data_IF_722851060039
#
_entry.id   IF_722851060039
#
_cell.length_a   1.000
_cell.length_b   1.000
_cell.length_c   1.000
_cell.angle_alpha   90.00
_cell.angle_beta   90.00
_cell.angle_gamma   90.00
#
_symmetry.space_group_name_H-M   'P 1'
#
loop_
_entity.id
_entity.type
_entity.pdbx_description
1 polymer ?
#
# COMPACT_ATOMS: atom_id res chain seq x y z
N UNK A 1 -5.99 2.70 -8.39
CA UNK A 1 -5.83 1.06 -7.75
C UNK A 1 -4.96 1.25 -6.37
N UNK A 2 -6.01 0.97 -5.33
CA UNK A 2 -5.28 1.01 -3.89
C UNK A 2 -4.27 -0.89 -3.65
N UNK A 3 -3.37 -0.49 -2.73
CA UNK A 3 -2.81 -1.73 -2.44
C UNK A 3 -2.36 -1.82 -1.27
N UNK A 4 -2.85 -3.29 -0.62
CA UNK A 4 -3.31 -3.18 1.16
C UNK A 4 -2.15 -4.66 1.34
N UNK A 5 -1.93 -4.37 2.44
CA UNK A 5 -1.03 -5.83 3.43
C UNK A 5 -2.18 -6.86 3.50
N UNK A 6 -1.63 -8.06 4.02
CA UNK A 6 -2.44 -9.39 4.55
C UNK A 6 -3.00 -9.21 5.57
N UNK A 7 -2.88 -7.83 6.80
CA UNK A 7 -3.66 -7.70 7.58
C UNK A 7 -4.97 -6.90 7.20
N UNK A 8 -5.36 -6.45 6.13
CA UNK A 8 -6.17 -5.87 5.47
C UNK A 8 -7.26 -7.06 4.69
N UNK A 9 -6.51 -8.00 4.84
CA UNK A 9 -7.38 -9.28 3.64
C UNK A 9 -9.05 -9.71 4.70
N UNK A 10 -9.73 -9.35 4.58
CA UNK A 10 -11.17 -9.91 4.58
C UNK A 10 -12.15 -9.58 4.12
N UNK A 11 -13.30 -10.55 3.96
CA UNK A 11 -14.32 -10.53 2.60
C UNK A 11 -14.95 -8.78 2.77
N UNK A 12 -15.30 -8.22 4.35
CA UNK A 12 -15.49 -6.92 3.95
C UNK A 12 -14.91 -5.86 3.45
N UNK A 13 -13.37 -6.07 3.53
CA UNK A 13 -12.64 -5.21 2.84
C UNK A 13 -12.72 -5.53 1.43
N UNK A 14 -12.70 -6.36 0.75
CA UNK A 14 -12.56 -7.04 -0.54
C UNK A 14 -14.24 -6.64 -1.24
N UNK A 15 -14.96 -6.72 -0.53
CA UNK A 15 -16.37 -6.34 -1.13
C UNK A 15 -16.63 -4.82 -1.07
N UNK A 16 -15.98 -4.32 0.29
CA UNK A 16 -16.18 -2.63 0.19
C UNK A 16 -16.24 -1.94 -0.96
N UNK A 17 -17.50 -0.91 -1.07
CA UNK A 17 -17.57 0.12 -2.16
C UNK A 17 -16.20 1.00 -2.17
N UNK A 18 -15.65 1.57 -3.34
CA UNK A 18 -14.60 2.41 -3.47
C UNK A 18 -14.01 2.45 -4.85
N UNK A 19 -12.61 2.59 -5.04
CA UNK A 19 -12.00 2.52 -6.50
C UNK A 19 -11.35 0.73 -5.45
N UNK A 20 -10.77 0.60 -6.84
CA UNK A 20 -10.02 -0.98 -7.38
C UNK A 20 -8.88 -1.11 -6.34
N UNK A 21 -9.74 -2.37 -5.70
CA UNK A 21 -8.30 -2.57 -4.87
C UNK A 21 -6.93 -4.43 -4.78
N UNK A 22 -6.49 -4.37 -4.07
CA UNK A 22 -5.42 -5.41 -4.36
C UNK A 22 -4.64 -5.39 -2.94
N UNK A 23 -5.19 -6.47 -2.32
CA UNK A 23 -5.12 -6.87 -0.86
C UNK A 23 -4.11 -7.93 -1.16
N UNK A 24 -3.10 -8.36 -0.10
CA UNK A 24 -2.33 -9.44 -0.26
C UNK A 24 -2.93 -10.15 0.74
N UNK A 25 -3.29 -11.77 0.48
CA UNK A 25 -3.80 -13.13 1.08
C UNK A 25 -2.99 -13.68 1.98
N UNK A 26 -1.62 -12.97 1.51
CA UNK A 26 -0.26 -13.87 2.79
C UNK A 26 0.78 -13.04 2.59
N UNK A 27 1.70 -13.82 3.07
CA UNK A 27 3.23 -12.82 3.09
C UNK A 27 3.66 -13.10 1.06
N UNK A 28 4.16 -11.81 1.04
CA UNK A 28 4.71 -11.35 0.12
C UNK A 28 5.85 -12.64 -0.65
N UNK A 29 6.30 -13.14 0.37
CA UNK A 29 7.35 -14.19 -0.47
C UNK A 29 6.57 -15.53 -0.84
N UNK A 30 5.62 -15.71 -0.36
CA UNK A 30 4.25 -16.54 -0.45
C UNK A 30 3.69 -16.49 -2.66
N UNK A 31 3.32 -15.39 -2.14
CA UNK A 31 2.37 -14.83 -3.14
C UNK A 31 3.41 -14.72 -4.40
N UNK A 32 4.72 -13.82 -4.30
CA UNK A 32 5.43 -14.54 -5.64
C UNK A 32 5.80 -15.78 -5.50
N UNK A 33 5.93 -16.79 -4.57
CA UNK A 33 6.29 -18.02 -5.05
C UNK A 33 4.93 -18.67 -5.81
N UNK A 34 3.88 -18.52 -5.12
CA UNK A 34 2.73 -19.26 -6.03
C UNK A 34 2.71 -18.39 -7.58
N UNK A 35 2.57 -17.01 -7.94
CA UNK A 35 2.55 -16.61 -9.04
C UNK A 35 3.75 -16.74 -9.61
N UNK A 36 4.98 -17.24 -9.65
CA UNK A 36 6.19 -18.07 -10.12
C UNK A 36 5.66 -19.36 -10.16
N UNK A 37 5.00 -20.50 -9.50
CA UNK A 37 5.28 -21.61 -9.79
C UNK A 37 3.96 -21.87 -10.50
N UNK A 38 2.56 -21.21 -10.17
CA UNK A 38 1.11 -21.84 -10.47
C UNK A 38 1.01 -20.42 -11.12
N UNK A 39 1.30 -19.63 -12.23
CA UNK A 39 0.68 -18.46 -13.02
C UNK A 39 -0.91 -18.87 -13.10
N UNK A 40 -1.34 -17.97 -13.08
CA UNK A 40 -3.00 -17.73 -13.54
C UNK A 40 -3.44 -16.53 -14.95
N UNK A 41 -4.25 -16.84 -15.60
CA UNK A 41 -4.28 -15.53 -16.97
C UNK A 41 -5.94 -15.95 -16.43
N UNK A 42 -5.80 -14.36 -17.09
CA UNK A 42 -7.72 -13.85 -17.29
C UNK A 42 -8.40 -13.85 -15.75
N UNK A 43 -9.67 -13.48 -15.89
CA UNK A 43 -10.56 -13.54 -14.99
C UNK A 43 -10.85 -14.80 -13.99
N UNK A 44 -10.98 -14.41 -12.96
CA UNK A 44 -11.02 -15.41 -10.99
C UNK A 44 -12.22 -16.50 -12.03
N UNK A 45 -12.70 -17.68 -11.41
CA UNK A 45 -13.70 -18.69 -11.64
C UNK A 45 -14.71 -17.23 -11.17
N UNK A 46 -15.79 -18.07 -12.05
CA UNK A 46 -17.59 -17.88 -11.50
C UNK A 46 -17.45 -18.29 -10.14
N UNK A 47 -18.42 -17.07 -9.62
CA UNK A 47 -18.69 -17.25 -8.07
C UNK A 47 -17.78 -17.53 -6.82
N UNK A 48 -16.81 -17.74 -7.51
CA UNK A 48 -15.40 -17.53 -6.58
C UNK A 48 -15.54 -16.53 -5.54
N UNK A 49 -14.99 -17.32 -4.78
CA UNK A 49 -15.19 -16.55 -2.84
C UNK A 49 -14.23 -15.05 -3.09
N UNK A 50 -14.56 -13.83 -2.55
CA UNK A 50 -13.90 -12.61 -2.74
C UNK A 50 -11.99 -12.91 -2.38
N UNK A 51 -12.14 -14.11 -1.30
CA UNK A 51 -10.87 -14.24 -1.00
C UNK A 51 -10.30 -14.89 -2.09
N UNK A 52 -10.45 -16.19 -2.82
CA UNK A 52 -9.76 -16.84 -3.85
C UNK A 52 -9.80 -16.03 -4.94
N UNK A 53 -10.92 -15.51 -5.02
CA UNK A 53 -10.75 -14.02 -6.78
C UNK A 53 -10.00 -12.94 -6.48
N UNK A 54 -9.05 -12.36 -4.77
CA UNK A 54 -8.21 -11.99 -5.00
C UNK A 54 -7.14 -12.52 -4.95
N UNK A 55 -6.63 -13.68 -4.52
CA UNK A 55 -5.33 -14.82 -4.33
C UNK A 55 -5.11 -15.23 -6.08
N UNK A 56 -6.19 -15.17 -7.04
CA UNK A 56 -6.49 -15.50 -8.58
C UNK A 56 -5.56 -14.70 -8.63
N UNK A 57 -5.86 -13.01 -8.92
CA UNK A 57 -5.83 -12.09 -9.51
C UNK A 57 -4.27 -11.77 -8.85
N UNK A 58 -3.65 -12.08 -7.65
CA UNK A 58 -2.05 -11.70 -7.30
C UNK A 58 -1.25 -12.67 -7.87
N UNK A 59 -2.16 -13.97 -8.60
CA UNK A 59 -1.09 -15.18 -9.46
C UNK A 59 -0.94 -14.61 -10.37
N UNK A 60 -1.62 -13.66 -11.40
CA UNK A 60 -1.43 -13.54 -12.50
C UNK A 60 -0.48 -12.56 -12.83
N UNK A 61 0.47 -12.38 -13.87
CA UNK A 61 1.48 -11.44 -14.33
C UNK A 61 1.88 -9.97 -13.43
N UNK A 62 0.29 -8.74 -13.70
CA UNK A 62 -0.06 -7.90 -13.50
C UNK A 62 -0.27 -7.41 -12.29
N UNK A 63 -0.80 -8.58 -11.30
CA UNK A 63 -1.03 -8.93 -10.26
C UNK A 63 -0.23 -8.49 -9.51
N UNK A 64 0.95 -9.53 -9.24
CA UNK A 64 1.83 -9.79 -8.96
C UNK A 64 3.16 -8.54 -8.67
N UNK A 65 3.05 -7.79 -10.42
CA UNK A 65 3.69 -6.94 -10.76
C UNK A 65 3.55 -5.50 -9.44
N UNK A 66 2.21 -5.59 -9.87
CA UNK A 66 1.49 -4.30 -9.54
C UNK A 66 1.69 -4.51 -7.80
N UNK A 67 1.30 -5.39 -7.14
CA UNK A 67 1.36 -5.64 -5.71
C UNK A 67 2.76 -5.37 -5.24
N UNK A 68 4.12 -5.77 -5.93
CA UNK A 68 5.58 -5.57 -5.42
C UNK A 68 5.54 -4.05 -5.31
N UNK A 69 4.86 -3.27 -6.08
CA UNK A 69 5.07 -2.00 -5.92
C UNK A 69 4.72 -1.57 -4.70
N UNK A 70 4.21 -1.88 -4.23
CA UNK A 70 3.14 -1.73 -2.41
C UNK A 70 4.79 -0.88 -1.69
N UNK A 71 5.70 -1.97 -1.77
CA UNK A 71 7.17 -2.33 -1.03
C UNK A 71 7.78 -0.86 -0.85
N UNK A 72 7.84 -0.10 -1.83
CA UNK A 72 8.37 1.01 -2.50
C UNK A 72 7.91 2.39 -1.64
N UNK A 73 6.22 1.65 -1.87
CA UNK A 73 5.46 3.30 -1.62
C UNK A 73 5.33 3.12 0.14
N UNK A 74 5.65 2.18 1.16
CA UNK A 74 5.78 2.15 2.16
C UNK A 74 7.16 2.60 2.56
N UNK A 75 7.88 1.39 2.06
CA UNK A 75 9.48 2.02 2.30
C UNK A 75 10.22 3.21 2.26
N UNK A 76 9.63 3.92 1.01
CA UNK A 76 10.42 5.14 0.72
C UNK A 76 9.96 6.17 1.90
N UNK A 77 8.23 6.22 2.54
CA UNK A 77 8.20 7.34 3.71
C UNK A 77 9.00 6.58 4.98
N UNK A 78 8.85 5.68 5.58
CA UNK A 78 9.71 5.47 6.38
C UNK A 78 11.20 5.04 6.23
N UNK A 79 12.13 5.24 5.31
CA UNK A 79 13.57 5.44 4.66
C UNK A 79 13.78 7.38 4.90
N UNK A 80 12.44 7.57 3.98
CA UNK A 80 12.87 9.66 4.26
C UNK A 80 12.52 9.99 5.74
N UNK A 81 11.48 9.65 6.76
CA UNK A 81 11.42 9.81 7.94
C UNK A 81 12.53 9.78 8.62
N UNK A 82 13.15 8.53 8.60
CA UNK A 82 14.83 7.80 9.35
C UNK A 82 15.96 8.97 8.73
N UNK A 83 15.73 8.59 7.58
CA UNK A 83 17.14 9.02 7.06
C UNK A 83 17.48 10.68 6.85
N UNK A 84 16.01 11.37 6.43
CA UNK A 84 16.80 12.72 5.86
C UNK A 84 16.04 13.68 6.62
N UNK A 85 14.68 13.18 7.57
CA UNK A 85 14.19 14.20 8.96
C UNK A 85 14.84 13.46 9.86
N UNK A 86 15.65 12.55 10.30
CA UNK A 86 16.34 12.28 11.26
C UNK A 86 15.16 11.69 12.59
N UNK A 87 14.06 11.05 12.17
CA UNK A 87 12.99 10.42 12.99
C UNK A 87 13.10 9.04 13.37
N UNK A 88 14.18 9.22 14.25
CA UNK A 88 14.46 7.51 14.86
C UNK A 88 13.60 7.07 15.65
N UNK A 89 13.44 8.19 16.79
CA UNK A 89 12.50 7.54 18.23
C UNK A 89 11.58 8.62 18.34
N UNK A 90 10.63 8.20 19.12
CA UNK A 90 9.76 9.06 19.92
C UNK A 90 9.91 9.90 21.38
N UNK A 91 9.70 11.15 21.10
CA UNK A 91 10.24 12.13 22.14
C UNK A 91 9.70 12.03 23.13
N UNK A 92 8.66 11.67 23.53
CA UNK A 92 7.54 11.27 24.11
C UNK A 92 6.93 10.16 24.42
N UNK A 93 6.92 9.62 26.02
CA UNK A 93 6.16 8.35 26.55
C UNK A 93 4.45 8.43 26.42
N UNK A 94 3.92 7.24 25.64
CA UNK A 94 2.56 6.35 25.90
C UNK A 94 1.97 6.78 24.21
N UNK A 95 0.69 5.90 24.41
CA UNK A 95 0.54 6.24 22.98
C UNK A 95 -0.06 7.30 22.33
N UNK A 96 -0.59 8.29 23.54
CA UNK A 96 -1.21 8.95 22.29
C UNK A 96 -0.70 10.27 22.21
N UNK A 97 0.35 10.53 22.91
CA UNK A 97 1.38 11.69 22.30
C UNK A 97 2.56 10.78 21.01
N UNK A 98 2.84 9.33 21.29
CA UNK A 98 3.57 9.07 20.05
C UNK A 98 2.49 8.96 18.70
N UNK A 99 1.57 8.85 19.04
CA UNK A 99 0.58 9.38 17.69
C UNK A 99 0.28 10.80 17.62
N UNK A 100 0.32 11.66 18.06
CA UNK A 100 0.64 12.95 17.81
C UNK A 100 1.70 13.41 17.15
N UNK A 101 2.92 12.65 17.34
CA UNK A 101 4.16 13.09 17.34
C UNK A 101 4.04 12.45 15.56
N UNK A 102 3.68 11.01 15.46
CA UNK A 102 3.29 10.67 14.21
C UNK A 102 2.69 11.06 12.97
N UNK A 103 1.65 11.62 14.02
CA UNK A 103 0.72 13.10 13.22
C UNK A 103 1.43 13.99 12.46
N UNK A 104 1.88 14.52 13.64
CA UNK A 104 2.43 15.46 13.49
C UNK A 104 4.16 15.63 11.94
N UNK A 105 4.50 14.29 12.06
CA UNK A 105 5.92 13.98 11.37
C UNK A 105 4.74 13.79 9.92
N UNK A 106 4.17 13.15 10.06
CA UNK A 106 3.54 12.95 8.81
C UNK A 106 2.83 13.93 7.99
N UNK A 107 2.51 15.11 8.22
CA UNK A 107 1.70 16.87 7.76
C UNK A 107 3.30 17.22 7.67
N UNK A 108 4.14 17.43 8.49
CA UNK A 108 5.46 17.85 7.90
C UNK A 108 5.88 17.01 6.78
N UNK A 109 6.05 15.93 6.28
CA UNK A 109 6.13 14.93 5.27
C UNK A 109 5.17 15.53 3.90
N UNK A 110 3.89 15.92 4.65
CA UNK A 110 3.01 15.70 3.18
C UNK A 110 3.38 17.25 3.08
N UNK A 111 3.21 18.18 3.44
CA UNK A 111 3.79 19.91 3.27
C UNK A 111 4.71 20.18 2.46
N UNK A 112 5.92 19.08 2.85
CA UNK A 112 7.11 18.98 2.15
C UNK A 112 6.80 18.58 0.23
N UNK A 113 6.32 17.66 0.59
CA UNK A 113 5.37 17.09 -0.96
C UNK A 113 4.97 18.20 -1.86
N UNK A 114 4.22 18.94 -1.15
CA UNK A 114 3.08 19.63 -1.73
C UNK A 114 3.92 20.82 -2.14
N UNK A 115 4.85 21.28 -1.49
CA UNK A 115 5.73 22.41 -1.75
C UNK A 115 6.53 21.84 -3.15
N UNK A 116 7.55 21.19 -2.83
CA UNK A 116 8.08 20.74 -4.09
C UNK A 116 7.25 20.64 -5.16
N UNK A 117 6.15 20.03 -5.14
CA UNK A 117 5.44 19.43 -6.27
C UNK A 117 5.03 21.54 -6.95
N UNK A 118 4.55 22.20 -6.27
CA UNK A 118 4.28 23.56 -6.54
C UNK A 118 5.38 24.47 -6.81
N UNK A 119 6.90 23.99 -6.56
CA UNK A 119 7.93 24.77 -6.97
C UNK A 119 8.37 24.26 -8.43
N UNK A 120 8.10 22.89 -8.62
CA UNK A 120 8.40 22.10 -9.84
C UNK A 120 7.73 22.84 -10.86
N UNK A 121 6.34 23.55 -10.41
CA UNK A 121 5.41 24.05 -11.98
C UNK A 121 4.72 23.14 -12.28
N UNK A 122 4.49 21.58 -11.76
CA UNK A 122 3.14 20.93 -11.50
C UNK A 122 2.06 21.47 -10.92
N UNK A 123 0.86 21.23 -11.78
CA UNK A 123 -0.46 21.28 -11.36
C UNK A 123 -0.66 19.88 -10.69
N UNK A 124 -1.39 20.12 -9.56
CA UNK A 124 -1.97 19.04 -9.07
C UNK A 124 -3.20 18.14 -9.65
N UNK A 125 -2.99 16.42 -9.81
CA UNK A 125 -3.84 16.05 -10.75
C UNK A 125 -5.32 16.58 -10.36
N UNK A 126 -5.81 16.40 -10.97
CA UNK A 126 -7.86 17.23 -10.62
C UNK A 126 -8.03 15.88 -10.40
N UNK A 127 -8.78 15.56 -8.85
CA UNK A 127 -8.93 14.71 -8.15
C UNK A 127 -10.62 14.61 -9.13
N UNK A 128 -10.67 13.14 -9.78
CA UNK A 128 -11.62 12.83 -10.36
C UNK A 128 -12.25 11.37 -9.68
#
# INVERSE_FOLDING_TARGET
MMLFDAGYCSRDNLTAPGPGRLIATGKARDLDTAAAKNPVTGSPPPHADPIEAMTHRLRTEDGIATYRRRSHIAETVFGHAKHNLGFRRFTSRGLDRARSEWAFHAAVHNIGKILTHLADGNTLPATT
#
